data_IF_095809335583
#
_entry.id   IF_095809335583
#
_cell.length_a   1.000
_cell.length_b   1.000
_cell.length_c   1.000
_cell.angle_alpha   90.00
_cell.angle_beta   90.00
_cell.angle_gamma   90.00
#
_symmetry.space_group_name_H-M   'P 1'
#
loop_
_entity.id
_entity.type
_entity.pdbx_description
1 polymer ?
#
# COMPACT_ATOMS: atom_id res chain seq x y z
N UNK A 1 14.37 13.27 0.83
CA UNK A 1 15.41 12.88 -0.59
C UNK A 1 15.76 14.29 -1.05
N UNK A 2 17.07 14.83 -1.24
CA UNK A 2 16.77 15.43 -2.41
C UNK A 2 16.08 15.42 -3.78
N UNK A 3 15.34 16.91 -3.89
CA UNK A 3 14.08 16.66 -5.08
C UNK A 3 12.67 15.72 -4.73
N UNK A 4 12.68 15.31 -3.72
CA UNK A 4 11.57 14.38 -3.15
C UNK A 4 10.93 14.74 -1.97
N UNK A 5 9.59 15.18 -1.62
CA UNK A 5 9.14 15.30 -0.96
C UNK A 5 8.67 13.46 0.06
N UNK A 6 8.62 13.49 1.08
CA UNK A 6 8.55 11.89 1.74
C UNK A 6 7.43 11.96 3.00
N UNK A 7 6.64 10.89 2.11
CA UNK A 7 5.45 10.12 2.98
C UNK A 7 6.20 9.09 4.22
N UNK A 8 6.08 8.91 5.30
CA UNK A 8 6.42 7.47 5.55
C UNK A 8 5.70 7.12 7.31
N UNK A 9 5.45 5.68 7.53
CA UNK A 9 5.16 5.47 8.27
C UNK A 9 6.13 4.35 9.06
N UNK A 10 6.53 4.97 10.47
CA UNK A 10 7.42 4.02 10.61
C UNK A 10 6.70 2.99 11.85
N UNK A 11 7.09 1.89 11.93
CA UNK A 11 6.79 0.96 13.24
C UNK A 11 6.95 1.70 14.32
N UNK A 12 5.99 1.44 15.41
CA UNK A 12 6.51 2.03 16.75
C UNK A 12 6.98 1.59 17.94
N UNK A 13 7.26 0.19 17.40
CA UNK A 13 7.98 -0.79 18.78
C UNK A 13 9.56 -1.32 17.62
N UNK A 14 9.48 -1.05 16.45
CA UNK A 14 10.67 -1.73 16.09
C UNK A 14 12.24 -0.79 14.97
N UNK A 15 12.96 -1.44 15.25
CA UNK A 15 14.00 -1.08 14.26
C UNK A 15 14.25 -1.51 12.92
N UNK A 16 13.42 -1.69 12.84
CA UNK A 16 12.67 -2.51 11.40
C UNK A 16 11.81 -2.38 10.83
N UNK A 17 11.11 -2.48 9.54
CA UNK A 17 9.85 -1.95 8.70
C UNK A 17 9.43 -0.59 8.64
N UNK A 18 8.39 -0.45 8.23
CA UNK A 18 7.71 1.14 8.17
C UNK A 18 7.44 0.90 6.35
N UNK A 19 6.78 1.79 5.63
CA UNK A 19 6.65 1.76 4.41
C UNK A 19 6.79 3.32 4.22
N UNK A 20 7.22 3.71 2.71
CA UNK A 20 7.82 4.96 2.48
C UNK A 20 7.06 5.51 1.28
N UNK A 21 6.72 6.73 0.31
CA UNK A 21 6.32 6.82 -0.33
C UNK A 21 7.16 8.05 -0.47
N UNK A 22 7.88 8.20 -1.95
CA UNK A 22 8.60 9.61 -2.55
C UNK A 22 8.41 9.91 -3.63
N UNK A 23 7.83 11.02 -3.52
CA UNK A 23 7.55 11.93 -4.17
C UNK A 23 8.04 13.29 -4.60
N UNK A 24 8.51 13.47 -6.16
CA UNK A 24 8.75 14.22 -6.68
C UNK A 24 7.90 15.91 -5.87
N UNK A 25 8.88 17.01 -6.17
CA UNK A 25 8.34 17.74 -5.42
C UNK A 25 7.92 19.00 -6.63
N UNK A 26 7.45 18.57 -7.70
CA UNK A 26 6.92 19.10 -8.88
C UNK A 26 5.98 18.91 -9.17
N UNK A 27 5.24 17.57 -7.99
CA UNK A 27 4.18 16.71 -8.36
C UNK A 27 3.41 17.21 -6.76
N UNK A 28 2.09 18.31 -6.67
CA UNK A 28 1.22 18.21 -5.54
C UNK A 28 1.03 17.18 -5.16
N UNK A 29 1.13 16.37 -3.90
CA UNK A 29 0.52 15.35 -3.37
C UNK A 29 0.38 15.43 -2.01
N UNK A 30 -0.85 14.78 -0.57
CA UNK A 30 -1.08 14.71 0.16
C UNK A 30 -0.90 13.43 1.01
N UNK A 31 -0.85 13.11 2.44
CA UNK A 31 -0.59 12.06 2.97
C UNK A 31 -2.10 11.68 3.28
N UNK A 32 -2.49 10.06 2.70
CA UNK A 32 -3.46 9.56 3.17
C UNK A 32 -3.16 8.28 4.97
N UNK A 33 -3.55 8.87 5.97
CA UNK A 33 -2.95 8.07 7.11
C UNK A 33 -4.56 6.88 6.61
N UNK A 34 -3.71 5.56 6.82
CA UNK A 34 -4.68 4.91 6.93
C UNK A 34 -3.61 3.76 8.31
N UNK A 35 -5.15 3.56 8.78
CA UNK A 35 -4.91 3.06 10.36
C UNK A 35 -5.38 1.31 10.30
N UNK A 36 -4.24 0.38 10.18
CA UNK A 36 -4.26 -1.26 10.07
C UNK A 36 -4.53 -1.63 11.76
N UNK A 37 -3.81 -1.20 12.74
CA UNK A 37 -3.52 -1.43 14.19
C UNK A 37 -2.19 -1.95 13.91
N UNK A 38 -1.91 -3.02 14.48
CA UNK A 38 -0.77 -4.23 13.99
C UNK A 38 -0.60 -5.16 13.67
N UNK A 39 -1.35 -5.10 12.35
CA UNK A 39 -1.26 -5.77 10.76
C UNK A 39 -0.21 -5.35 9.93
N UNK A 40 -0.58 -5.32 8.70
CA UNK A 40 -0.26 -4.69 7.64
C UNK A 40 0.49 -3.34 8.10
N UNK A 41 1.47 -2.90 7.77
CA UNK A 41 1.54 -1.33 7.23
C UNK A 41 1.39 -0.81 6.17
N UNK A 42 0.93 0.73 5.81
CA UNK A 42 -0.06 1.26 4.59
C UNK A 42 0.39 2.27 4.94
N UNK A 43 0.65 3.41 3.91
CA UNK A 43 0.75 4.62 3.75
C UNK A 43 0.11 5.04 2.05
N UNK A 44 -1.48 5.72 2.32
CA UNK A 44 -2.04 6.33 1.25
C UNK A 44 -1.34 7.60 0.88
N UNK A 45 -0.48 7.79 -0.19
CA UNK A 45 -0.54 9.15 -1.01
C UNK A 45 -1.36 9.75 -2.20
N UNK A 46 -2.19 10.84 -2.31
CA UNK A 46 -2.95 11.60 -3.33
C UNK A 46 -2.13 12.24 -4.15
N UNK A 47 -1.84 12.15 -4.99
CA UNK A 47 -1.50 13.18 -6.04
C UNK A 47 -2.26 13.70 -6.91
N UNK A 48 -2.11 15.18 -6.81
CA UNK A 48 -2.85 15.89 -7.58
C UNK A 48 -3.06 16.49 -8.58
N UNK A 49 -3.70 16.19 -9.14
CA UNK A 49 -3.39 16.87 -10.98
C UNK A 49 -4.86 18.29 -11.25
N UNK A 50 -4.48 18.83 -12.68
CA UNK A 50 -5.50 19.62 -13.00
C UNK A 50 -6.63 19.05 -12.65
N UNK A 51 -7.26 18.16 -13.02
CA UNK A 51 -8.45 17.92 -13.42
C UNK A 51 -8.74 16.09 -12.96
N UNK A 52 -7.71 15.77 -11.85
CA UNK A 52 -8.09 14.50 -11.31
C UNK A 52 -7.00 13.83 -10.05
N UNK A 53 -7.58 13.30 -9.01
CA UNK A 53 -6.41 12.80 -7.81
C UNK A 53 -6.27 11.36 -8.78
N UNK A 54 -4.68 10.98 -8.26
CA UNK A 54 -4.77 9.74 -8.23
C UNK A 54 -4.35 9.33 -7.04
N UNK A 55 -4.93 8.04 -6.36
CA UNK A 55 -4.52 7.70 -4.65
C UNK A 55 -3.22 6.59 -4.93
N UNK A 56 -2.33 6.19 -4.41
CA UNK A 56 -1.24 5.24 -4.27
C UNK A 56 -1.20 4.82 -3.00
N UNK A 57 -1.56 3.74 -2.99
CA UNK A 57 -1.24 2.99 -1.35
C UNK A 57 -0.09 1.96 -1.61
N UNK A 58 0.99 1.90 -0.99
CA UNK A 58 1.79 1.44 -0.89
C UNK A 58 1.97 0.81 0.66
N UNK A 59 1.55 -0.76 0.27
CA UNK A 59 1.51 -1.42 1.43
C UNK A 59 2.77 -2.66 1.40
N UNK A 60 2.57 -3.12 3.08
CA UNK A 60 4.07 -3.94 2.77
C UNK A 60 3.05 -5.01 4.35
N UNK A 61 2.66 -6.17 4.06
CA UNK A 61 2.09 -7.11 5.00
C UNK A 61 3.40 -8.34 5.41
N UNK A 62 3.78 -8.22 6.83
CA UNK A 62 4.83 -8.85 7.26
C UNK A 62 3.77 -10.14 7.40
N UNK A 63 5.32 -11.43 7.24
CA UNK A 63 4.64 -12.56 7.77
C UNK A 63 3.67 -12.79 8.59
N UNK A 64 2.86 -13.54 8.90
CA UNK A 64 2.16 -14.11 10.21
C UNK A 64 1.35 -12.29 11.01
N UNK A 65 1.11 -11.52 9.63
CA UNK A 65 0.29 -10.17 9.84
C UNK A 65 -0.89 -10.32 8.91
N UNK A 66 -2.58 -9.99 9.21
CA UNK A 66 -3.39 -10.07 8.38
C UNK A 66 -3.53 -8.78 7.15
N UNK A 67 -3.50 -8.98 6.03
CA UNK A 67 -3.25 -7.79 5.20
C UNK A 67 -4.18 -6.16 5.09
N UNK A 68 -5.30 -6.44 6.21
CA UNK A 68 -6.30 -5.66 6.63
C UNK A 68 -6.71 -4.33 5.47
N UNK A 69 -6.71 -4.84 4.17
CA UNK A 69 -7.36 -4.59 2.71
C UNK A 69 -8.50 -3.28 2.74
N UNK A 70 -9.62 -4.14 3.54
CA UNK A 70 -10.51 -2.74 4.18
C UNK A 70 -10.14 -1.45 4.74
N UNK A 71 -9.11 -1.60 5.23
CA UNK A 71 -8.48 0.03 5.52
C UNK A 71 -8.24 0.82 4.54
N UNK A 72 -8.17 0.58 3.76
CA UNK A 72 -7.98 1.31 2.17
C UNK A 72 -8.98 1.94 2.02
N UNK A 73 -9.48 3.34 1.73
CA UNK A 73 -10.42 3.77 0.61
C UNK A 73 -10.44 3.43 -0.20
N UNK A 74 -11.19 2.72 -1.47
CA UNK A 74 -11.38 2.33 -2.44
C UNK A 74 -12.09 2.97 -3.54
N UNK A 75 -12.50 4.00 -3.62
CA UNK A 75 -12.80 4.85 -4.46
C UNK A 75 -11.99 5.64 -5.25
N UNK A 76 -12.72 6.19 -6.68
CA UNK A 76 -11.66 6.87 -7.43
C UNK A 76 -10.81 6.28 -8.26
N UNK A 77 -9.40 6.71 -9.15
CA UNK A 77 -8.27 6.45 -9.35
C UNK A 77 -7.41 6.01 -8.68
N UNK A 78 -6.86 4.36 -9.02
CA UNK A 78 -6.04 4.13 -7.70
C UNK A 78 -4.98 3.13 -8.10
N UNK A 79 -3.82 2.96 -7.50
CA UNK A 79 -2.69 1.66 -7.58
C UNK A 79 -2.50 1.61 -6.10
N UNK A 80 -2.99 0.30 -5.89
CA UNK A 80 -1.80 -0.34 -4.60
C UNK A 80 -1.22 -1.12 -5.07
N UNK A 81 0.26 -0.81 -4.33
CA UNK A 81 1.45 -1.33 -4.65
C UNK A 81 1.98 -2.15 -3.80
N UNK A 82 2.95 -2.89 -3.19
CA UNK A 82 3.30 -3.19 -2.23
C UNK A 82 4.49 -4.65 -1.83
N UNK A 83 4.55 -5.25 -0.74
CA UNK A 83 5.13 -6.06 -0.33
C UNK A 83 3.86 -7.15 -0.05
N UNK A 84 3.15 -8.18 -0.14
CA UNK A 84 2.41 -8.79 0.54
C UNK A 84 2.72 -9.83 1.28
N UNK A 85 4.04 -10.53 0.98
CA UNK A 85 5.04 -11.71 1.65
C UNK A 85 3.89 -13.01 1.12
N UNK A 86 3.36 -12.73 0.14
CA UNK A 86 2.44 -14.16 -0.78
C UNK A 86 3.15 -14.35 -1.87
N UNK A 87 2.52 -16.07 -1.93
CA UNK A 87 2.96 -16.14 -3.69
C UNK A 87 1.43 -16.73 -4.11
N UNK A 88 1.75 -16.13 -5.55
CA UNK A 88 1.24 -16.40 -6.83
C UNK A 88 1.41 -16.70 -8.19
N UNK A 89 0.72 -17.71 -9.01
CA UNK A 89 1.08 -17.46 -10.46
C UNK A 89 0.66 -16.43 -11.21
N UNK A 90 -0.25 -15.62 -10.44
CA UNK A 90 -0.66 -14.44 -11.15
C UNK A 90 0.39 -13.07 -11.00
N UNK A 91 1.40 -13.46 -9.96
CA UNK A 91 3.04 -12.60 -10.26
C UNK A 91 3.96 -13.58 -10.04
N UNK A 92 4.12 -14.61 -10.37
CA UNK A 92 5.10 -15.22 -10.86
C UNK A 92 5.91 -16.23 -10.05
N UNK A 93 4.91 -17.04 -9.32
CA UNK A 93 5.39 -17.55 -8.43
C UNK A 93 4.94 -19.21 -8.89
N UNK A 94 5.51 -20.32 -8.99
CA UNK A 94 4.90 -21.46 -8.83
C UNK A 94 3.46 -22.26 -7.93
N UNK A 95 3.76 -21.42 -6.95
CA UNK A 95 2.56 -22.10 -5.82
C UNK A 95 1.33 -20.96 -5.79
N UNK A 96 0.41 -21.61 -5.28
CA UNK A 96 -0.89 -20.46 -4.58
C UNK A 96 -0.58 -20.62 -3.28
N UNK A 97 -0.41 -19.46 -2.62
CA UNK A 97 -0.21 -19.91 -0.98
C UNK A 97 -2.05 -19.71 -0.63
N UNK A 98 -2.44 -19.40 1.02
CA UNK A 98 -3.10 -18.78 1.67
C UNK A 98 -3.32 -17.56 1.60
N UNK A 99 -2.45 -16.96 1.59
CA UNK A 99 -2.49 -15.46 1.91
C UNK A 99 -3.06 -14.62 0.62
N UNK A 100 -2.75 -15.41 -0.88
CA UNK A 100 -2.86 -15.03 -1.91
C UNK A 100 -4.62 -15.16 -2.23
N UNK A 101 -5.56 -15.99 -1.23
CA UNK A 101 -7.00 -16.01 -1.82
C UNK A 101 -7.27 -14.55 -1.18
N UNK A 102 -6.95 -13.93 -0.03
CA UNK A 102 -7.17 -12.61 0.65
C UNK A 102 -6.89 -11.72 -0.57
N UNK A 103 -6.21 -11.38 -1.11
CA UNK A 103 -5.66 -10.42 -2.23
C UNK A 103 -5.94 -10.78 -3.16
N UNK A 104 -6.38 -11.92 -3.64
CA UNK A 104 -7.16 -12.06 -5.41
C UNK A 104 -8.46 -11.59 -4.91
N UNK A 105 -8.87 -12.20 -3.93
CA UNK A 105 -10.55 -11.89 -3.64
C UNK A 105 -10.70 -10.70 -3.61
N UNK A 106 -9.36 -9.82 -2.55
CA UNK A 106 -10.42 -8.31 -2.49
C UNK A 106 -10.10 -7.71 -3.74
N UNK A 107 -8.84 -7.71 -4.61
CA UNK A 107 -8.88 -7.30 -6.05
C UNK A 107 -9.99 -7.75 -6.87
N UNK A 108 -10.45 -8.75 -6.63
CA UNK A 108 -11.90 -9.27 -7.84
C UNK A 108 -13.14 -8.50 -7.30
N UNK A 109 -12.93 -8.00 -5.53
CA UNK A 109 -14.84 -7.69 -5.50
C UNK A 109 -14.54 -5.91 -5.29
N UNK A 110 -13.10 -5.37 -5.66
CA UNK A 110 -12.92 -3.91 -5.66
C UNK A 110 -12.91 -3.33 -6.96
N UNK A 111 -12.82 -3.80 -8.12
CA UNK A 111 -12.59 -3.63 -9.57
C UNK A 111 -13.92 -3.74 -9.57
#
# INVERSE_FOLDING_TARGET
MKGYQTFKQDRQDGHKGGVIALVKYDITASEIQVNTGDRAEMIGTELHFKDKNITIYNCYCPPGKDHALHAMNISDLRIVVGDNDSHSPSWGYENHDARVEEVEDWQRFTN
#
